data_IF_298074024969
#
_entry.id   IF_298074024969
#
_cell.length_a   1.000
_cell.length_b   1.000
_cell.length_c   1.000
_cell.angle_alpha   90.00
_cell.angle_beta   90.00
_cell.angle_gamma   90.00
#
_symmetry.space_group_name_H-M   'P 1'
#
loop_
_entity.id
_entity.type
_entity.pdbx_description
1 polymer ?
#
# COMPACT_ATOMS: atom_id res chain seq x y z
N UNK A 1 13.01 6.60 20.60
CA UNK A 1 11.95 6.19 20.63
C UNK A 1 11.27 5.87 19.58
N UNK A 2 10.93 4.77 19.26
CA UNK A 2 10.07 4.30 18.13
C UNK A 2 8.87 5.13 17.95
N UNK A 3 8.62 6.04 17.21
CA UNK A 3 7.29 6.29 16.89
C UNK A 3 6.39 4.90 16.73
N UNK A 4 5.45 4.93 17.69
CA UNK A 4 3.91 3.48 17.63
C UNK A 4 3.62 3.62 16.05
N UNK A 5 4.01 2.16 15.64
CA UNK A 5 2.68 2.06 14.79
C UNK A 5 1.31 1.61 14.90
N UNK A 6 0.66 3.10 14.57
CA UNK A 6 -1.24 2.98 15.21
C UNK A 6 -1.72 2.64 13.62
N UNK A 7 -2.34 1.57 13.58
CA UNK A 7 -3.73 1.19 12.77
C UNK A 7 -4.87 0.44 12.87
N UNK A 8 -5.67 1.08 12.96
CA UNK A 8 -7.23 0.11 13.45
C UNK A 8 -7.34 -0.22 12.03
N UNK A 9 -7.80 -1.90 12.20
CA UNK A 9 -8.19 -2.31 10.61
C UNK A 9 -9.53 -2.11 10.60
N UNK A 10 -9.81 -1.96 9.38
CA UNK A 10 -11.31 -1.83 8.91
C UNK A 10 -11.85 -3.44 8.28
N UNK A 11 -12.86 -3.55 9.07
CA UNK A 11 -14.15 -4.87 8.87
C UNK A 11 -13.39 -6.21 9.06
N UNK A 12 -12.48 -6.05 9.94
CA UNK A 12 -11.31 -7.11 10.62
C UNK A 12 -11.91 -8.73 10.47
N UNK A 13 -12.94 -8.70 11.25
CA UNK A 13 -14.11 -9.54 11.46
C UNK A 13 -14.14 -9.97 10.35
N UNK A 14 -15.10 -9.33 9.53
CA UNK A 14 -16.14 -9.86 8.56
C UNK A 14 -14.97 -10.11 7.12
N UNK A 15 -13.97 -9.05 7.23
CA UNK A 15 -13.21 -9.56 5.96
C UNK A 15 -12.50 -11.26 6.12
N UNK A 16 -11.70 -11.48 7.16
CA UNK A 16 -11.18 -12.68 7.68
C UNK A 16 -12.41 -13.96 7.78
N UNK A 17 -13.18 -13.36 8.42
CA UNK A 17 -14.17 -15.25 8.86
C UNK A 17 -15.31 -15.48 7.38
N UNK A 18 -15.23 -14.52 6.25
CA UNK A 18 -15.86 -14.83 5.05
C UNK A 18 -14.81 -15.12 3.80
N UNK A 19 -13.31 -15.21 4.63
CA UNK A 19 -12.64 -16.54 3.57
C UNK A 19 -13.09 -17.92 4.03
N UNK A 20 -13.97 -18.54 5.40
CA UNK A 20 -14.28 -19.98 5.49
C UNK A 20 -12.44 -20.17 5.88
N UNK A 21 -11.68 -19.94 6.70
CA UNK A 21 -10.67 -20.18 7.03
C UNK A 21 -10.35 -21.49 7.22
N UNK A 22 -9.59 -22.43 6.53
CA UNK A 22 -9.27 -23.52 6.74
C UNK A 22 -8.09 -23.96 7.61
N UNK A 23 -7.73 -24.11 8.82
CA UNK A 23 -6.11 -24.37 9.68
C UNK A 23 -5.00 -24.65 9.36
N UNK A 24 -5.42 -25.52 8.29
CA UNK A 24 -4.11 -26.12 7.42
C UNK A 24 -3.60 -25.25 6.02
N UNK A 25 -4.54 -23.99 5.52
CA UNK A 25 -4.45 -23.55 4.48
C UNK A 25 -3.66 -22.43 4.02
N UNK A 26 -3.70 -22.41 2.79
CA UNK A 26 -2.13 -21.42 2.21
C UNK A 26 -3.08 -19.80 1.98
N UNK A 27 -2.89 -19.05 3.07
CA UNK A 27 -3.44 -17.90 2.30
C UNK A 27 -2.24 -16.97 1.85
N UNK A 28 -3.05 -16.03 1.54
CA UNK A 28 -2.52 -14.64 1.34
C UNK A 28 -2.89 -13.33 1.60
N UNK A 29 -2.47 -12.30 2.36
CA UNK A 29 -2.52 -10.90 2.38
C UNK A 29 -1.82 -10.43 1.42
N UNK A 30 -2.51 -9.80 0.48
CA UNK A 30 -2.06 -9.03 -0.67
C UNK A 30 -1.88 -7.57 -0.27
N UNK A 31 -1.85 -6.88 0.92
CA UNK A 31 -1.87 -5.72 1.70
C UNK A 31 -1.41 -5.51 2.88
N UNK A 32 -0.66 -6.18 3.20
CA UNK A 32 -0.23 -6.49 4.89
C UNK A 32 -0.32 -5.34 5.48
N UNK A 33 -0.23 -3.79 5.07
CA UNK A 33 0.34 -2.50 6.03
C UNK A 33 0.18 -3.05 7.50
N UNK A 34 -0.89 -2.73 8.05
CA UNK A 34 -0.76 -2.87 9.76
C UNK A 34 -0.69 -4.39 9.82
N UNK A 35 -0.76 -5.39 9.31
CA UNK A 35 -0.77 -6.58 9.52
C UNK A 35 -1.72 -6.88 10.74
N UNK A 36 -3.37 -6.64 10.98
CA UNK A 36 -3.89 -6.49 11.62
C UNK A 36 -4.88 -7.67 11.28
N UNK A 37 -5.49 -7.87 9.58
CA UNK A 37 -6.21 -8.85 9.08
C UNK A 37 -5.35 -10.06 8.99
N UNK A 38 -3.82 -9.68 8.26
CA UNK A 38 -2.62 -10.68 8.70
C UNK A 38 -2.67 -11.91 10.24
N UNK A 39 -2.88 -10.83 11.44
CA UNK A 39 -2.54 -11.11 12.20
C UNK A 39 -3.73 -12.21 12.68
N UNK A 40 -5.14 -11.76 12.63
CA UNK A 40 -6.47 -12.31 12.83
C UNK A 40 -6.40 -13.83 12.10
N UNK A 41 -6.27 -13.41 10.83
CA UNK A 41 -5.90 -14.73 9.83
C UNK A 41 -5.33 -16.15 10.60
N UNK A 42 -3.98 -15.32 11.27
CA UNK A 42 -2.97 -16.15 11.53
C UNK A 42 -3.14 -17.28 12.99
N UNK A 43 -4.39 -16.55 13.60
CA UNK A 43 -4.91 -16.96 14.68
C UNK A 43 -5.94 -18.09 14.02
N UNK A 44 -6.26 -18.25 13.23
CA UNK A 44 -7.26 -19.31 12.82
C UNK A 44 -6.15 -20.47 12.25
N UNK A 45 -5.34 -20.33 12.09
CA UNK A 45 -3.86 -21.58 11.22
C UNK A 45 -3.90 -21.76 12.37
N UNK A 46 -3.40 -23.46 12.31
CA UNK A 46 -3.07 -24.13 12.70
C UNK A 46 -1.05 -24.55 12.44
N UNK A 47 0.03 -24.90 12.99
CA UNK A 47 1.62 -25.23 12.69
C UNK A 47 1.28 -25.45 10.92
N UNK A 48 0.51 -26.09 10.54
CA UNK A 48 0.32 -26.89 8.63
C UNK A 48 0.21 -25.40 7.71
N UNK A 49 -0.68 -24.56 8.49
CA UNK A 49 -1.55 -23.08 7.77
C UNK A 49 0.08 -21.96 7.49
N UNK A 50 0.05 -21.42 6.48
CA UNK A 50 0.80 -20.40 5.88
C UNK A 50 0.37 -19.45 5.49
N UNK A 51 1.02 -18.00 5.71
CA UNK A 51 0.77 -16.94 5.30
C UNK A 51 1.73 -16.23 4.27
N UNK A 52 1.09 -15.66 2.98
CA UNK A 52 1.73 -15.33 2.33
C UNK A 52 1.40 -13.42 2.36
N UNK A 53 2.49 -13.22 3.14
CA UNK A 53 2.25 -11.17 3.00
C UNK A 53 2.84 -10.45 1.71
N UNK A 54 2.01 -9.76 1.00
CA UNK A 54 2.75 -9.07 0.56
C UNK A 54 2.55 -7.42 1.16
N UNK A 55 3.40 -6.85 0.57
CA UNK A 55 3.29 -4.97 0.82
C UNK A 55 4.46 -4.56 -0.48
N UNK A 56 4.13 -3.55 -0.50
CA UNK A 56 5.08 -2.96 -1.42
C UNK A 56 5.82 -1.61 -0.57
N UNK A 57 5.77 -1.28 0.56
CA UNK A 57 5.88 -0.49 1.15
C UNK A 57 7.00 -1.14 2.38
N UNK A 58 8.24 -0.89 2.52
CA UNK A 58 9.40 -1.20 3.77
C UNK A 58 8.58 -1.34 4.91
N UNK A 59 8.00 0.04 5.35
CA UNK A 59 7.72 0.37 6.29
C UNK A 59 6.57 -0.80 7.01
N UNK A 60 5.61 -0.74 5.99
CA UNK A 60 4.66 -2.01 6.49
C UNK A 60 5.25 -3.45 7.03
N UNK A 61 6.49 -4.15 6.56
CA UNK A 61 7.16 -4.90 6.37
C UNK A 61 7.77 -5.50 7.42
N UNK A 62 8.50 -3.98 8.22
CA UNK A 62 8.90 -4.33 9.29
C UNK A 62 8.34 -3.90 11.24
N UNK A 63 7.19 -3.18 10.72
CA UNK A 63 6.23 -3.42 12.01
C UNK A 63 5.31 -4.92 11.65
N UNK A 64 5.20 -5.08 10.65
CA UNK A 64 4.56 -6.43 10.59
C UNK A 64 5.00 -7.52 11.39
N UNK A 65 6.60 -7.81 10.70
CA UNK A 65 7.76 -8.33 11.87
C UNK A 65 7.38 -8.48 13.44
N UNK A 66 7.52 -7.18 14.07
CA UNK A 66 7.19 -6.90 15.06
C UNK A 66 6.17 -7.64 15.72
N UNK A 67 4.42 -7.32 14.93
CA UNK A 67 3.51 -7.92 15.36
C UNK A 67 3.39 -9.07 14.84
N UNK A 68 3.85 -9.76 13.75
CA UNK A 68 3.11 -11.41 13.64
C UNK A 68 4.79 -11.85 14.39
N UNK A 69 5.49 -11.51 15.22
CA UNK A 69 6.88 -12.41 15.54
C UNK A 69 6.41 -13.85 16.22
N UNK A 70 5.29 -14.04 17.01
CA UNK A 70 5.08 -15.61 17.41
C UNK A 70 4.92 -16.31 16.36
N UNK A 71 4.54 -15.56 15.28
CA UNK A 71 3.69 -16.71 13.98
C UNK A 71 5.12 -16.96 13.01
N UNK A 72 6.10 -16.14 13.22
CA UNK A 72 7.35 -15.95 12.53
C UNK A 72 7.87 -17.02 13.10
N UNK A 73 8.56 -17.08 14.36
CA UNK A 73 8.76 -18.33 14.89
C UNK A 73 8.35 -19.94 14.94
N UNK A 74 7.08 -19.60 14.25
CA UNK A 74 6.25 -20.80 14.25
C UNK A 74 6.58 -21.06 12.87
N UNK A 75 7.19 -20.19 11.71
CA UNK A 75 7.88 -20.52 10.11
C UNK A 75 6.33 -20.54 9.37
N UNK A 76 5.04 -20.23 9.86
CA UNK A 76 4.04 -19.56 9.44
C UNK A 76 3.72 -18.33 8.91
N UNK A 77 4.56 -17.08 8.50
CA UNK A 77 4.23 -16.32 7.72
C UNK A 77 5.95 -16.09 6.80
N UNK A 78 5.37 -15.61 5.33
CA UNK A 78 6.46 -15.58 4.32
C UNK A 78 5.88 -13.72 3.88
N UNK A 79 7.12 -12.76 4.31
CA UNK A 79 6.71 -11.73 3.73
C UNK A 79 7.47 -11.55 2.28
N UNK A 80 6.74 -11.15 1.33
CA UNK A 80 7.14 -10.76 0.05
C UNK A 80 7.20 -8.82 -0.30
N UNK A 81 8.32 -8.64 -0.19
CA UNK A 81 8.32 -7.03 -0.64
C UNK A 81 8.11 -6.65 -2.07
N UNK A 82 6.82 -6.60 -2.73
CA UNK A 82 6.67 -6.53 -3.91
C UNK A 82 5.03 -5.70 -4.20
N UNK A 83 4.80 -5.18 -5.18
CA UNK A 83 3.45 -5.16 -5.90
C UNK A 83 2.76 -6.60 -5.90
N UNK A 84 1.29 -6.33 -5.28
CA UNK A 84 0.49 -7.51 -5.71
C UNK A 84 0.41 -7.85 -7.00
N UNK A 85 0.41 -7.29 -7.77
CA UNK A 85 0.30 -6.98 -9.43
C UNK A 85 1.34 -8.37 -9.81
N UNK A 86 2.48 -8.48 -8.99
CA UNK A 86 3.20 -9.68 -9.27
C UNK A 86 3.33 -11.18 -8.38
N UNK A 87 2.06 -11.11 -7.88
CA UNK A 87 1.15 -11.86 -6.85
C UNK A 87 1.74 -13.81 -7.37
N UNK A 88 1.06 -13.49 -8.63
CA UNK A 88 1.56 -15.03 -8.78
C UNK A 88 2.96 -15.61 -9.60
N UNK A 89 3.91 -14.45 -9.85
CA UNK A 89 5.13 -14.85 -10.23
C UNK A 89 5.94 -15.01 -9.16
N UNK A 90 5.74 -14.20 -7.80
CA UNK A 90 6.39 -14.58 -6.32
C UNK A 90 6.43 -15.78 -5.75
N UNK A 91 4.77 -15.93 -5.98
CA UNK A 91 3.81 -17.33 -5.51
C UNK A 91 4.97 -18.50 -5.83
N UNK A 92 5.18 -18.55 -7.48
CA UNK A 92 5.68 -19.45 -8.66
C UNK A 92 7.11 -19.57 -8.04
N UNK A 93 7.95 -18.18 -7.84
CA UNK A 93 9.13 -18.54 -7.63
C UNK A 93 9.32 -19.15 -5.83
N UNK A 94 7.76 -19.18 -4.97
CA UNK A 94 8.35 -19.97 -3.93
C UNK A 94 7.68 -21.45 -3.88
N UNK A 95 7.36 -21.94 -5.10
CA UNK A 95 6.64 -23.02 -5.40
C UNK A 95 5.36 -23.22 -4.81
N UNK A 96 4.89 -21.88 -4.82
CA UNK A 96 3.20 -22.13 -4.64
C UNK A 96 2.57 -22.01 -5.63
N UNK A 97 1.79 -22.85 -6.23
CA UNK A 97 0.87 -22.98 -7.31
C UNK A 97 -0.69 -22.28 -6.99
N UNK A 98 -1.23 -23.31 -5.89
CA UNK A 98 -2.50 -22.99 -5.43
C UNK A 98 -2.72 -22.12 -3.90
N UNK A 99 -3.33 -21.62 -3.92
CA UNK A 99 -3.89 -20.94 -2.25
C UNK A 99 -5.25 -21.08 -2.26
N UNK A 100 -5.81 -21.23 -0.78
CA UNK A 100 -7.19 -21.86 -0.09
C UNK A 100 -8.32 -19.88 -0.41
N UNK A 101 -7.32 -18.87 -0.04
CA UNK A 101 -7.89 -17.81 -0.08
C UNK A 101 -6.77 -16.66 0.12
N UNK A 102 -7.30 -15.81 -0.37
CA UNK A 102 -6.66 -13.81 -0.22
C UNK A 102 -7.33 -12.79 0.01
N UNK A 103 -6.67 -11.96 0.62
CA UNK A 103 -7.53 -10.63 1.43
C UNK A 103 -6.65 -9.52 0.38
N UNK A 104 -7.57 -8.62 -0.01
CA UNK A 104 -7.14 -7.08 -0.12
C UNK A 104 -7.89 -6.27 0.79
N UNK A 105 -7.52 -5.57 1.59
CA UNK A 105 -7.72 -4.03 1.80
C UNK A 105 -7.41 -3.07 1.00
N UNK A 106 -7.95 -2.22 0.05
CA UNK A 106 -7.42 -1.94 -0.87
C UNK A 106 -7.28 -0.34 -0.26
N UNK A 107 -6.03 0.37 -0.29
CA UNK A 107 -6.08 1.76 0.18
C UNK A 107 -4.48 2.13 0.42
N UNK A 108 -4.29 3.24 1.41
CA UNK A 108 -2.89 4.00 1.89
C UNK A 108 -3.12 3.65 3.26
N UNK A 109 -2.46 3.19 4.02
CA UNK A 109 -2.38 2.83 5.66
C UNK A 109 -2.00 4.14 6.15
N UNK A 110 -2.81 3.73 7.43
CA UNK A 110 -2.78 5.89 8.42
C UNK A 110 -1.26 5.98 8.00
N UNK A 111 0.51 5.11 8.17
CA UNK A 111 1.26 5.77 8.62
C UNK A 111 1.43 6.57 7.11
N UNK A 112 1.24 6.12 5.88
CA UNK A 112 1.72 6.81 4.73
C UNK A 112 0.60 8.52 5.01
N UNK A 113 -0.47 8.84 5.42
CA UNK A 113 -1.41 9.53 5.92
C UNK A 113 -0.55 10.55 6.60
N UNK A 114 0.10 10.27 7.77
CA UNK A 114 0.51 10.56 9.30
C UNK A 114 1.46 10.99 9.08
N UNK A 115 2.47 10.25 7.98
CA UNK A 115 3.78 10.84 8.19
C UNK A 115 3.80 11.75 6.76
N UNK A 116 4.04 12.84 7.31
CA UNK A 116 4.01 13.98 6.16
C UNK A 116 5.26 14.10 5.47
N UNK A 117 6.39 13.14 5.48
CA UNK A 117 7.33 12.87 4.57
C UNK A 117 7.64 12.19 3.60
N UNK A 118 5.91 11.23 3.53
CA UNK A 118 5.34 10.72 2.49
C UNK A 118 4.68 11.54 1.17
N UNK A 119 4.28 12.12 1.81
CA UNK A 119 3.08 13.14 0.61
C UNK A 119 2.05 12.92 0.31
N UNK A 120 1.31 12.18 1.04
CA UNK A 120 0.05 11.72 0.58
C UNK A 120 -0.76 13.00 1.25
N UNK A 121 -0.41 13.21 2.62
CA UNK A 121 -1.45 14.45 2.94
C UNK A 121 -1.30 15.57 2.50
N UNK A 122 -2.51 16.99 2.17
CA UNK A 122 -2.66 18.05 1.38
C UNK A 122 -2.21 18.56 2.84
N UNK A 123 -3.40 18.20 3.86
CA UNK A 123 -3.28 19.04 5.31
C UNK A 123 -1.88 19.94 6.09
N UNK A 124 -0.65 19.41 5.27
CA UNK A 124 0.77 19.74 5.88
C UNK A 124 1.72 20.17 5.02
N UNK A 125 2.63 21.18 4.92
CA UNK A 125 3.74 21.34 3.77
C UNK A 125 4.30 19.93 3.97
N UNK A 126 4.81 19.40 2.59
CA UNK A 126 5.24 17.73 2.40
C UNK A 126 5.97 17.90 1.28
N UNK A 127 6.71 17.22 0.73
CA UNK A 127 7.32 16.63 -0.27
C UNK A 127 6.21 16.35 -0.68
N UNK A 128 6.39 15.88 -2.35
CA UNK A 128 5.26 15.71 -3.29
C UNK A 128 5.89 14.20 -3.52
N UNK A 129 5.81 13.38 -2.55
CA UNK A 129 5.94 12.21 -2.96
C UNK A 129 5.06 11.03 -3.67
N UNK A 130 4.09 10.91 -2.54
CA UNK A 130 3.10 10.01 -2.72
C UNK A 130 3.29 8.02 -3.29
N UNK A 131 4.65 7.58 -3.43
CA UNK A 131 5.09 6.74 -3.84
C UNK A 131 4.36 5.59 -1.96
N UNK A 132 4.60 4.28 -2.24
CA UNK A 132 4.07 3.55 -1.21
C UNK A 132 5.31 2.73 -1.59
N UNK A 133 5.80 1.86 -2.01
CA UNK A 133 7.75 1.98 -2.74
C UNK A 133 8.46 3.06 -2.70
N UNK A 134 9.26 3.60 -1.51
CA UNK A 134 10.11 4.80 -1.53
C UNK A 134 11.26 4.48 -2.25
N UNK A 135 11.62 3.04 -3.21
CA UNK A 135 12.16 2.72 -3.80
C UNK A 135 12.36 2.88 -5.59
N UNK A 136 11.18 3.04 -5.45
CA UNK A 136 10.46 3.20 -7.04
C UNK A 136 10.90 4.78 -7.26
N UNK A 137 11.12 5.02 -9.11
CA UNK A 137 12.08 6.06 -9.21
C UNK A 137 11.29 7.43 -9.64
N UNK A 138 9.71 7.04 -9.82
CA UNK A 138 9.00 8.48 -10.07
C UNK A 138 8.11 9.05 -8.99
N UNK A 139 7.84 9.68 -8.54
CA UNK A 139 7.59 10.78 -7.52
C UNK A 139 6.25 11.31 -7.91
N UNK A 140 5.01 11.73 -7.44
CA UNK A 140 4.32 12.38 -7.83
C UNK A 140 4.73 14.17 -8.21
N UNK A 141 5.75 14.59 -7.82
CA UNK A 141 6.81 15.70 -8.21
C UNK A 141 7.32 15.60 -9.34
N UNK A 142 7.72 14.57 -9.69
CA UNK A 142 8.37 14.51 -11.44
C UNK A 142 6.65 14.43 -12.40
N UNK A 143 5.79 13.45 -11.78
CA UNK A 143 4.56 13.28 -12.42
C UNK A 143 4.10 15.11 -13.14
N UNK A 144 3.67 16.04 -11.64
CA UNK A 144 3.07 16.97 -11.90
C UNK A 144 4.50 18.17 -12.54
N UNK A 145 5.39 18.08 -12.94
CA UNK A 145 6.44 18.87 -13.08
C UNK A 145 6.87 18.48 -14.73
N UNK A 146 7.10 17.28 -14.96
CA UNK A 146 7.56 16.89 -16.56
C UNK A 146 6.82 15.85 -17.46
N UNK A 147 5.59 15.68 -16.77
CA UNK A 147 4.37 15.38 -17.91
C UNK A 147 4.03 16.59 -18.77
N UNK A 148 3.11 15.92 -19.97
CA UNK A 148 2.72 16.88 -20.49
C UNK A 148 1.54 17.07 -20.21
N UNK A 149 0.87 18.54 -20.40
CA UNK A 149 -0.09 18.59 -20.28
C UNK A 149 -1.69 17.78 -20.42
N UNK A 150 -1.80 16.66 -21.66
CA UNK A 150 -2.63 15.98 -22.11
C UNK A 150 -2.39 14.29 -21.04
N UNK A 151 -1.23 14.27 -20.87
CA UNK A 151 -1.22 13.35 -19.68
C UNK A 151 -1.81 13.70 -18.08
N UNK A 152 -1.25 14.62 -17.99
CA UNK A 152 -2.07 15.46 -16.38
C UNK A 152 -3.45 15.46 -16.56
N UNK A 153 -4.67 15.66 -17.29
CA UNK A 153 -5.82 16.08 -18.02
C UNK A 153 -6.38 14.30 -17.79
N UNK A 154 -5.55 13.41 -18.79
CA UNK A 154 -6.14 12.33 -18.78
C UNK A 154 -6.04 11.65 -17.17
N UNK A 155 -4.60 11.43 -16.54
CA UNK A 155 -4.71 11.27 -15.11
C UNK A 155 -5.80 11.34 -14.05
N UNK A 156 -5.85 12.73 -14.20
CA UNK A 156 -6.99 13.14 -13.02
C UNK A 156 -8.64 12.93 -13.47
N UNK A 157 -9.05 13.39 -15.23
CA UNK A 157 -10.18 12.95 -15.07
C UNK A 157 -10.52 11.38 -15.12
N UNK A 158 -9.41 10.17 -15.13
CA UNK A 158 -9.56 8.98 -14.99
C UNK A 158 -10.04 8.77 -13.83
N UNK A 159 -9.18 9.32 -12.67
CA UNK A 159 -8.67 8.96 -11.47
C UNK A 159 -9.53 9.61 -10.03
N UNK A 160 -9.96 10.90 -10.69
CA UNK A 160 -11.49 11.28 -9.94
C UNK A 160 -12.51 11.44 -9.72
N UNK A 161 -12.81 11.15 -11.31
CA UNK A 161 -14.46 11.49 -12.01
C UNK A 161 -14.84 12.87 -11.74
N UNK A 162 -13.75 13.69 -11.98
CA UNK A 162 -14.01 15.62 -11.99
C UNK A 162 -14.89 15.91 -13.17
N UNK A 163 -15.85 16.02 -12.71
CA UNK A 163 -17.05 16.76 -13.73
C UNK A 163 -16.61 18.40 -13.92
N UNK A 164 -15.07 18.24 -13.77
CA UNK A 164 -14.97 20.02 -14.58
C UNK A 164 -13.23 19.88 -14.52
N UNK A 165 -12.79 19.71 -15.87
CA UNK A 165 -11.59 19.84 -16.52
C UNK A 165 -11.07 21.11 -16.78
N UNK A 166 -12.06 22.04 -17.15
CA UNK A 166 -11.93 23.47 -17.58
C UNK A 166 -11.28 24.31 -16.80
N UNK A 167 -11.11 23.88 -14.96
CA UNK A 167 -11.41 25.11 -14.30
C UNK A 167 -9.53 24.56 -13.76
N UNK A 168 -9.28 23.18 -13.73
CA UNK A 168 -8.11 22.60 -13.97
C UNK A 168 -7.02 22.90 -15.04
N UNK A 169 -7.88 22.95 -16.14
CA UNK A 169 -7.28 23.63 -17.59
C UNK A 169 -6.64 24.64 -17.36
N UNK A 170 -7.28 26.05 -16.78
CA UNK A 170 -6.20 27.74 -16.78
C UNK A 170 -6.06 27.15 -15.76
N UNK A 171 -5.41 26.08 -14.49
CA UNK A 171 -4.60 26.56 -13.42
C UNK A 171 -3.45 25.63 -13.57
N UNK A 172 -3.11 24.49 -14.70
CA UNK A 172 -2.22 24.45 -14.60
C UNK A 172 -1.18 24.76 -15.96
N UNK A 173 -2.10 25.17 -16.89
CA UNK A 173 -1.71 25.96 -17.89
C UNK A 173 -0.82 27.25 -17.79
N UNK A 174 -1.41 27.73 -16.63
CA UNK A 174 -0.82 29.10 -16.56
C UNK A 174 0.67 28.86 -15.05
N UNK A 175 0.28 27.56 -14.63
CA UNK A 175 1.26 26.93 -13.89
C UNK A 175 2.66 27.29 -14.92
N UNK A 176 2.51 26.18 -15.90
CA UNK A 176 3.37 25.93 -16.78
C UNK A 176 4.37 27.15 -17.78
N UNK A 177 3.52 28.59 -17.64
CA UNK A 177 3.81 29.13 -17.86
C UNK A 177 4.68 30.52 -16.77
N UNK A 178 4.24 30.28 -15.52
CA UNK A 178 4.68 31.14 -14.95
C UNK A 178 5.76 30.55 -13.69
N UNK A 179 6.33 29.44 -13.02
CA UNK A 179 6.93 28.75 -12.69
C UNK A 179 6.96 27.46 -12.63
N UNK A 180 7.93 26.34 -12.14
CA UNK A 180 7.82 24.93 -11.61
C UNK A 180 7.06 24.53 -10.40
N UNK A 181 6.65 23.56 -9.79
CA UNK A 181 5.58 23.59 -8.49
C UNK A 181 7.64 23.52 -7.88
N UNK A 182 7.36 24.11 -7.28
CA UNK A 182 8.35 23.68 -5.92
C UNK A 182 7.82 22.88 -4.65
N UNK A 183 9.09 21.92 -4.41
CA UNK A 183 8.82 21.44 -3.67
C UNK A 183 8.22 21.96 -2.25
N UNK A 184 7.24 21.38 -1.78
CA UNK A 184 6.89 22.07 -0.64
C UNK A 184 7.37 21.71 0.68
N UNK A 185 8.33 22.15 0.92
CA UNK A 185 9.46 22.05 1.77
C UNK A 185 9.87 23.35 2.41
N UNK A 186 9.24 23.52 3.47
CA UNK A 186 9.79 24.76 4.50
C UNK A 186 11.03 23.96 5.56
#
# INVERSE_FOLDING_TARGET
MSKEFHHVTVLLHETIDMLDVKPDGIYVDATLGGAGHSEYLLTKLNESGHLYAFDQDQHAIENAKIRLAPFIEKGMVTFIKDNFRHLKERLNDLGVTEIDGICYDLGVSSPQLDERERGFSYKKDAPLDMRMNQEASLTAYEVVNSYDYHDLVRIFSNMERINFPSKLHGKLSKHEQLNRLKQRLN
#
